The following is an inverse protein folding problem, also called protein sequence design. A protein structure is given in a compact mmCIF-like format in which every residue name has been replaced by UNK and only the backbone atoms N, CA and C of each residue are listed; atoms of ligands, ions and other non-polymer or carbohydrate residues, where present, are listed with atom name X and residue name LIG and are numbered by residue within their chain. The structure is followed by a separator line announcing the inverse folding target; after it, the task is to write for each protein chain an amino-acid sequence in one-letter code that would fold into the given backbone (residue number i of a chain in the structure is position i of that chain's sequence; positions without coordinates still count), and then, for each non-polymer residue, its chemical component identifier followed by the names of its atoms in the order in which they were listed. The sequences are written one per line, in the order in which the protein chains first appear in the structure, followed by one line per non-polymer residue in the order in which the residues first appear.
data_IF_616037253040
#
_entry.id   IF_616037253040
#
_cell.length_a   1.000
_cell.length_b   1.000
_cell.length_c   1.000
_cell.angle_alpha   90.00
_cell.angle_beta   90.00
_cell.angle_gamma   90.00
#
_symmetry.space_group_name_H-M   'P 1'
#
loop_
_entity.id
_entity.type
_entity.pdbx_description
1 polymer ?
#
# COMPACT_ATOMS: atom_id res chain seq x y z
N UNK A 1 -2.20 -15.78 18.66
CA UNK A 1 -1.38 -15.15 18.25
C UNK A 1 0.13 -14.70 18.86
N UNK A 2 1.41 -16.08 18.25
CA UNK A 2 2.69 -16.34 18.82
C UNK A 2 3.05 -14.72 18.78
N UNK A 3 2.95 -13.67 19.79
CA UNK A 3 4.15 -12.84 20.05
C UNK A 3 5.30 -13.55 21.02
N UNK A 4 6.09 -13.48 19.69
CA UNK A 4 7.56 -13.18 20.41
C UNK A 4 7.90 -12.13 21.78
N UNK A 5 8.46 -12.81 22.77
CA UNK A 5 8.20 -12.31 24.06
C UNK A 5 8.93 -10.42 23.74
N UNK A 6 10.16 -10.36 24.32
CA UNK A 6 10.44 -9.04 24.42
C UNK A 6 10.78 -8.37 22.88
N UNK A 7 10.74 -7.40 22.20
CA UNK A 7 11.71 -6.73 21.07
C UNK A 7 13.03 -6.95 20.58
N UNK A 8 13.54 -8.25 20.10
CA UNK A 8 15.12 -7.86 19.46
C UNK A 8 15.40 -6.79 18.43
N UNK A 9 16.38 -6.09 19.28
CA UNK A 9 17.02 -4.51 18.62
C UNK A 9 17.93 -5.29 17.86
N UNK A 10 18.64 -6.38 18.20
CA UNK A 10 19.76 -6.86 17.27
C UNK A 10 19.28 -7.12 15.78
N UNK A 11 18.22 -8.35 15.61
CA UNK A 11 17.81 -8.90 15.05
C UNK A 11 15.79 -9.04 14.28
N UNK A 12 15.89 -7.74 14.07
CA UNK A 12 14.84 -7.17 14.13
C UNK A 12 13.64 -8.03 13.08
N UNK A 13 14.68 -7.90 11.92
CA UNK A 13 14.15 -8.41 10.88
C UNK A 13 13.65 -10.26 10.49
N UNK A 14 14.47 -10.63 11.32
CA UNK A 14 14.61 -11.90 11.96
C UNK A 14 13.31 -12.17 12.72
N UNK A 15 13.29 -11.56 14.17
CA UNK A 15 11.97 -11.63 14.45
C UNK A 15 10.45 -11.45 13.40
N UNK A 16 10.94 -10.66 12.47
CA UNK A 16 9.59 -9.86 12.18
C UNK A 16 9.27 -11.52 11.32
N UNK A 17 10.04 -12.35 11.03
CA UNK A 17 10.02 -13.17 9.64
C UNK A 17 9.55 -14.73 10.36
N UNK A 18 9.63 -14.43 11.83
CA UNK A 18 9.25 -15.36 12.56
C UNK A 18 7.75 -15.80 13.02
N UNK A 19 6.91 -14.28 12.57
CA UNK A 19 5.55 -14.05 12.62
C UNK A 19 4.44 -15.02 12.59
N UNK A 20 3.45 -15.53 13.11
CA UNK A 20 2.76 -16.10 12.44
C UNK A 20 1.09 -15.48 12.64
N UNK A 21 0.16 -15.79 11.81
CA UNK A 21 -0.79 -15.33 11.90
C UNK A 21 -1.45 -14.01 11.21
N UNK A 22 -1.82 -12.88 12.26
CA UNK A 22 -2.49 -11.80 12.06
C UNK A 22 -1.12 -11.33 11.92
N UNK A 23 0.17 -11.26 12.80
CA UNK A 23 1.55 -10.65 12.70
C UNK A 23 2.49 -10.73 11.41
N UNK A 24 2.03 -11.97 10.87
CA UNK A 24 3.06 -12.42 9.55
C UNK A 24 2.24 -11.58 8.65
N UNK A 25 0.56 -11.10 8.49
CA UNK A 25 -0.17 -10.68 7.60
C UNK A 25 0.26 -9.07 7.83
N UNK A 26 0.56 -8.27 9.07
CA UNK A 26 1.00 -7.43 8.85
C UNK A 26 2.04 -7.03 8.41
N UNK A 27 2.89 -7.61 8.80
CA UNK A 27 4.18 -7.54 7.64
C UNK A 27 4.16 -7.65 6.17
N UNK A 28 3.52 -8.34 5.84
CA UNK A 28 3.38 -8.60 4.08
C UNK A 28 2.55 -7.49 3.76
N UNK A 29 1.83 -6.94 4.72
CA UNK A 29 1.16 -5.84 4.30
C UNK A 29 1.58 -4.44 4.20
N UNK A 30 2.67 -4.36 5.02
CA UNK A 30 3.34 -3.15 5.19
C UNK A 30 4.93 -3.27 4.13
N UNK A 31 4.57 -4.64 3.19
CA UNK A 31 5.79 -4.62 2.55
C UNK A 31 5.02 -4.84 0.99
N UNK A 32 3.97 -4.79 1.18
CA UNK A 32 3.11 -4.76 -0.14
C UNK A 32 3.11 -3.27 0.06
N UNK A 33 2.76 -2.23 0.76
CA UNK A 33 2.33 -0.59 0.65
C UNK A 33 4.09 -0.58 0.40
N UNK A 34 5.06 -0.29 0.69
CA UNK A 34 6.14 0.47 0.41
C UNK A 34 5.98 -0.09 -1.21
N UNK A 35 5.61 -1.64 -1.53
CA UNK A 35 6.29 -1.77 -3.10
C UNK A 35 5.33 -0.68 -3.93
N UNK A 36 3.66 -0.36 -3.41
CA UNK A 36 2.89 0.35 -3.85
C UNK A 36 3.39 2.12 -3.48
N UNK A 37 4.12 2.66 -3.06
CA UNK A 37 4.46 3.31 -2.33
C UNK A 37 5.46 4.18 -4.12
N UNK A 38 6.32 3.10 -3.76
CA UNK A 38 7.28 3.77 -5.07
C UNK A 38 6.03 3.73 -6.20
N UNK A 39 5.19 3.13 -6.58
CA UNK A 39 4.62 3.77 -7.86
C UNK A 39 4.02 4.71 -7.75
N UNK A 40 3.50 5.11 -6.51
CA UNK A 40 2.48 6.35 -6.03
C UNK A 40 2.99 7.46 -6.09
N UNK A 41 4.56 7.36 -5.76
CA UNK A 41 5.30 8.30 -5.66
C UNK A 41 5.82 8.72 -7.26
N UNK A 42 6.19 7.89 -7.56
CA UNK A 42 6.63 8.56 -9.46
C UNK A 42 5.39 8.79 -10.07
N UNK A 43 4.16 8.54 -9.53
CA UNK A 43 2.81 8.74 -10.10
C UNK A 43 2.44 10.27 -9.75
N UNK A 44 2.49 10.21 -8.65
CA UNK A 44 2.33 12.13 -8.30
C UNK A 44 3.30 12.88 -8.42
N UNK A 45 4.49 12.38 -8.44
CA UNK A 45 5.94 13.25 -8.64
C UNK A 45 5.75 13.48 -10.38
N UNK A 46 5.60 12.45 -11.02
CA UNK A 46 5.46 13.00 -12.73
C UNK A 46 3.93 14.35 -12.97
N UNK A 47 2.60 14.06 -12.54
CA UNK A 47 2.05 14.75 -12.00
C UNK A 47 1.84 16.63 -11.56
N UNK A 48 2.84 16.79 -10.47
CA UNK A 48 3.53 17.94 -9.99
C UNK A 48 4.43 18.31 -11.14
N UNK A 49 5.41 17.15 -11.61
CA UNK A 49 6.65 18.18 -12.48
C UNK A 49 5.74 18.44 -14.00
N UNK A 50 4.95 17.82 -14.36
CA UNK A 50 4.07 18.24 -15.76
C UNK A 50 3.40 19.32 -15.43
N UNK A 51 3.07 19.94 -14.34
CA UNK A 51 1.83 20.72 -13.79
C UNK A 51 0.49 20.26 -14.25
N UNK A 52 0.16 18.82 -14.11
CA UNK A 52 -1.30 18.37 -13.97
C UNK A 52 -1.61 18.18 -12.91
N UNK A 53 -2.37 19.41 -12.02
CA UNK A 53 -2.26 19.57 -10.80
C UNK A 53 -4.14 19.45 -10.24
N UNK A 54 -5.08 18.97 -11.82
CA UNK A 54 -6.50 18.57 -11.80
C UNK A 54 -7.08 18.37 -10.33
N UNK A 55 -8.10 18.74 -10.03
CA UNK A 55 -9.72 18.64 -9.28
C UNK A 55 -9.74 16.59 -9.35
N UNK A 56 -9.42 16.33 -10.43
CA UNK A 56 -9.74 14.95 -11.18
C UNK A 56 -8.60 14.01 -10.31
N UNK A 57 -7.41 14.60 -10.68
CA UNK A 57 -5.85 14.27 -10.03
C UNK A 57 -5.98 14.08 -8.58
N UNK A 58 -6.17 14.92 -8.01
CA UNK A 58 -6.38 14.99 -6.41
C UNK A 58 -7.49 13.79 -6.19
N UNK A 59 -8.45 13.97 -6.66
CA UNK A 59 -9.52 12.85 -5.97
C UNK A 59 -9.23 11.39 -6.83
N UNK A 60 -8.07 10.81 -7.80
CA UNK A 60 -7.70 9.97 -8.03
C UNK A 60 -6.24 9.44 -6.37
N UNK A 61 -5.72 10.66 -6.48
CA UNK A 61 -4.53 10.50 -4.96
C UNK A 61 -5.18 10.14 -3.94
N UNK A 62 -6.05 10.99 -3.82
CA UNK A 62 -7.44 10.40 -2.25
C UNK A 62 -8.02 9.11 -2.48
N UNK A 63 -8.22 8.77 -3.31
CA UNK A 63 -9.11 7.42 -3.44
C UNK A 63 -7.95 6.18 -3.54
N UNK A 64 -6.33 6.04 -4.06
CA UNK A 64 -5.39 5.78 -4.02
C UNK A 64 -5.05 5.58 -2.61
N UNK A 65 -4.80 6.31 -1.43
CA UNK A 65 -4.51 6.59 -0.22
C UNK A 65 -5.94 5.74 0.92
N UNK A 66 -7.21 5.62 0.30
CA UNK A 66 -8.15 5.55 1.41
C UNK A 66 -8.11 3.87 0.66
N UNK A 67 -7.84 3.59 -0.50
CA UNK A 67 -7.66 2.15 -1.06
C UNK A 67 -7.07 0.99 -0.43
N UNK A 68 -5.01 1.98 0.46
CA UNK A 68 -4.07 1.01 0.65
C UNK A 68 -4.62 1.41 2.26
N UNK A 69 -5.28 2.10 2.80
CA UNK A 69 -6.09 1.99 4.31
C UNK A 69 -6.78 0.53 4.26
N UNK A 70 -7.95 0.74 3.12
CA UNK A 70 -9.00 -0.46 3.21
C UNK A 70 -8.42 -1.67 3.25
N UNK A 71 -7.52 -1.95 2.18
CA UNK A 71 -6.51 -2.99 1.57
C UNK A 71 -5.51 -3.64 2.80
N UNK A 72 -4.83 -2.72 3.50
CA UNK A 72 -4.08 -2.93 5.05
C UNK A 72 -5.39 -3.39 5.61
N UNK A 73 -6.52 -3.32 5.89
CA UNK A 73 -7.48 -4.01 6.81
C UNK A 73 -7.96 -5.11 6.58
N UNK A 74 -8.22 -5.19 5.08
CA UNK A 74 -8.23 -6.72 4.79
C UNK A 74 -7.31 -7.60 4.59
N UNK A 75 -6.36 -7.45 4.34
CA UNK A 75 -5.10 -8.26 4.21
C UNK A 75 -4.99 -8.66 6.14
N UNK A 76 -5.12 -7.93 6.88
CA UNK A 76 -5.09 -8.47 8.48
C UNK A 76 -6.19 -9.11 9.13
N UNK A 77 -7.44 -8.90 7.97
CA UNK A 77 -8.93 -9.51 8.40
C UNK A 77 -8.72 -10.97 7.43
N UNK A 78 -7.65 -11.49 6.47
CA UNK A 78 -7.58 -12.49 5.86
C UNK A 78 -8.48 -12.50 4.31
N UNK A 79 -9.24 -11.53 3.92
CA UNK A 79 -10.40 -11.37 3.10
C UNK A 79 -9.55 -11.59 1.82
N UNK A 80 -8.88 -12.53 1.01
CA UNK A 80 -7.99 -12.44 -0.10
C UNK A 80 -8.82 -11.70 -1.21
N UNK A 81 -9.79 -12.01 -1.62
CA UNK A 81 -10.48 -11.32 -2.83
C UNK A 81 -10.74 -10.47 -2.71
N UNK A 82 -11.26 -9.34 -1.69
CA UNK A 82 -11.31 -7.44 -1.31
C UNK A 82 -10.40 -7.13 -1.57
N UNK A 83 -9.37 -7.57 -0.28
CA UNK A 83 -7.43 -7.26 -0.69
C UNK A 83 -7.21 -6.89 -2.16
N UNK A 84 -7.83 -8.25 -2.95
CA UNK A 84 -7.23 -7.89 -4.41
C UNK A 84 -8.00 -7.38 -5.43
N UNK A 85 -9.41 -6.59 -4.99
CA UNK A 85 -9.86 -5.85 -5.40
C UNK A 85 -9.78 -4.40 -5.03
N UNK A 86 -9.21 -3.98 -3.97
CA UNK A 86 -8.71 -2.81 -3.58
C UNK A 86 -7.51 -2.42 -4.06
N UNK A 87 -6.34 -3.74 -4.11
CA UNK A 87 -4.95 -3.38 -4.62
C UNK A 87 -4.84 -2.75 -6.58
N UNK A 88 -6.27 -3.53 -7.23
CA UNK A 88 -5.96 -2.83 -7.97
C UNK A 88 -6.70 -1.87 -8.43
N UNK A 89 -7.91 -1.17 -8.06
CA UNK A 89 -8.72 -0.15 -7.70
C UNK A 89 -7.28 0.94 -7.74
N UNK A 90 -6.76 0.63 -6.48
CA UNK A 90 -5.32 1.57 -6.17
C UNK A 90 -4.40 1.78 -7.45
N UNK A 91 -3.63 0.58 -8.42
CA UNK A 91 -3.27 0.49 -9.52
C UNK A 91 -3.66 1.25 -10.31
N UNK A 92 -4.96 1.21 -10.92
CA UNK A 92 -5.84 1.70 -11.79
C UNK A 92 -5.71 3.05 -12.09
N UNK A 93 -6.09 4.07 -10.15
CA UNK A 93 -5.92 5.19 -10.24
C UNK A 93 -3.91 5.55 -10.67
N UNK A 94 -2.99 4.56 -10.22
CA UNK A 94 -2.33 5.78 -10.50
C UNK A 94 -2.12 5.62 -12.08
N UNK A 95 -2.42 4.54 -13.02
CA UNK A 95 -2.46 4.61 -14.36
C UNK A 95 -3.41 5.15 -15.26
N UNK A 96 -4.25 5.91 -14.81
CA UNK A 96 -4.86 7.47 -15.21
C UNK A 96 -4.21 8.52 -14.72
N UNK A 97 -3.79 8.56 -13.18
CA UNK A 97 -3.12 9.67 -13.00
C UNK A 97 -2.29 10.00 -14.29
N UNK A 98 -1.23 8.92 -14.27
CA UNK A 98 -0.26 8.78 -15.46
C UNK A 98 -0.24 9.10 -17.00
N UNK A 99 -2.11 8.66 -17.27
CA UNK A 99 -2.44 8.58 -18.66
C UNK A 99 -2.86 10.31 -19.06
N UNK A 100 -3.37 11.13 -17.36
CA UNK A 100 -4.07 12.47 -17.84
C UNK A 100 -2.46 13.44 -17.77
N UNK A 101 -1.27 13.03 -17.55
CA UNK A 101 -0.33 13.60 -17.48
C UNK A 101 0.53 13.67 -19.18
N UNK A 102 0.19 12.53 -19.83
CA UNK A 102 0.32 12.29 -21.55
C UNK A 102 -0.26 13.41 -22.46
#
# INVERSE_FOLDING_TARGET
MQKEGRYDNHYPREQQARLQGMGARAVAAHQNSFESLLVFATTVLTAIATNHVSITIQILAIIYIVSRVIYSLFYLMDMASLRSTMWFVGFVCCLIILGLCL
#
